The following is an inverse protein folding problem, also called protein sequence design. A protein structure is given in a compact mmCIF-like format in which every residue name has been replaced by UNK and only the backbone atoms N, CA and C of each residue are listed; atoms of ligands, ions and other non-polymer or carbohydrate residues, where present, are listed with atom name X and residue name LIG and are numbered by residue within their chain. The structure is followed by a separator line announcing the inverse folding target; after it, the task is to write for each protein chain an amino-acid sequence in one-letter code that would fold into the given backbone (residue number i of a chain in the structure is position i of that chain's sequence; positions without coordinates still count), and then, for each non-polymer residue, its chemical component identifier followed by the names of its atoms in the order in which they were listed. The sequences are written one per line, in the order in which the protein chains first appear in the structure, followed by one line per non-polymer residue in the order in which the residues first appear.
data_IF_441009105814
#
_entry.id   IF_441009105814
#
_cell.length_a   1.000
_cell.length_b   1.000
_cell.length_c   1.000
_cell.angle_alpha   90.00
_cell.angle_beta   90.00
_cell.angle_gamma   90.00
#
_symmetry.space_group_name_H-M   'P 1'
#
loop_
_entity.id
_entity.type
_entity.pdbx_description
1 polymer ?
#
# COMPACT_ATOMS: atom_id res chain seq x y z
N UNK A 1 75.50 -18.55 11.12
CA UNK A 1 74.23 -19.19 10.36
C UNK A 1 73.11 -18.42 11.56
N UNK A 2 72.51 -17.29 10.98
CA UNK A 2 71.61 -16.85 11.87
C UNK A 2 70.85 -16.41 10.48
N UNK A 3 69.33 -17.01 10.69
CA UNK A 3 68.74 -16.52 9.75
C UNK A 3 67.59 -15.74 10.28
N UNK A 4 67.75 -14.54 9.56
CA UNK A 4 66.35 -13.58 9.83
C UNK A 4 64.63 -13.95 9.02
N UNK A 5 63.87 -14.39 9.69
CA UNK A 5 62.57 -14.48 9.33
C UNK A 5 61.81 -12.96 9.46
N UNK A 6 61.41 -12.60 8.15
CA UNK A 6 60.50 -11.29 8.34
C UNK A 6 58.74 -12.26 8.12
N UNK A 7 58.40 -11.85 9.18
CA UNK A 7 57.02 -12.30 9.39
C UNK A 7 55.97 -11.06 8.73
N UNK A 8 55.76 -10.98 7.53
CA UNK A 8 54.85 -9.91 6.78
C UNK A 8 53.30 -10.31 7.09
N UNK A 9 53.11 -8.99 8.43
CA UNK A 9 51.53 -9.16 8.74
C UNK A 9 50.73 -8.44 7.92
N UNK A 10 49.49 -9.25 7.04
CA UNK A 10 48.56 -8.98 6.22
C UNK A 10 47.53 -8.26 7.11
N UNK A 11 47.23 -7.26 7.34
CA UNK A 11 46.09 -6.69 7.73
C UNK A 11 44.98 -6.23 6.61
N UNK A 12 43.98 -7.65 6.96
CA UNK A 12 43.10 -7.14 6.44
C UNK A 12 41.84 -6.27 6.80
N UNK A 13 41.55 -5.33 6.58
CA UNK A 13 40.97 -4.20 6.58
C UNK A 13 39.25 -4.73 5.93
N UNK A 14 38.82 -5.27 7.25
CA UNK A 14 37.23 -5.70 7.07
C UNK A 14 36.47 -4.19 7.22
N UNK A 15 36.25 -4.12 6.24
CA UNK A 15 35.30 -2.51 6.13
C UNK A 15 33.96 -3.34 6.40
N UNK A 16 33.75 -3.05 8.03
CA UNK A 16 32.61 -3.44 8.30
C UNK A 16 31.30 -1.69 7.59
N UNK A 17 30.90 -2.12 7.00
CA UNK A 17 29.77 -1.28 6.15
C UNK A 17 28.74 -1.08 7.28
N UNK A 18 28.38 -0.17 7.86
CA UNK A 18 27.02 -0.45 8.91
C UNK A 18 26.22 -0.28 8.29
N UNK A 19 25.14 -1.88 7.57
CA UNK A 19 23.71 -1.65 7.56
C UNK A 19 23.18 -0.99 8.09
N UNK A 20 22.62 0.21 8.06
CA UNK A 20 21.32 0.44 8.53
C UNK A 20 20.18 -0.41 8.68
N UNK A 21 19.75 -0.84 9.57
CA UNK A 21 18.66 -1.99 9.30
C UNK A 21 17.46 -0.63 8.77
N UNK A 22 16.95 -2.06 7.98
CA UNK A 22 15.78 -0.88 6.98
C UNK A 22 14.71 -0.60 8.38
N UNK A 23 14.12 0.72 8.14
CA UNK A 23 13.28 0.86 9.29
C UNK A 23 11.83 -0.47 8.86
N UNK A 24 12.00 -1.23 9.14
CA UNK A 24 10.71 -1.82 9.79
C UNK A 24 10.09 -1.28 10.71
N UNK A 25 8.40 -2.08 10.36
CA UNK A 25 7.25 -1.84 11.15
C UNK A 25 7.49 -2.93 12.19
N UNK A 26 6.43 -2.73 13.01
CA UNK A 26 6.24 -3.42 14.23
C UNK A 26 7.65 -2.64 14.95
N UNK A 27 8.11 -2.59 16.30
CA UNK A 27 9.52 -2.59 16.92
C UNK A 27 10.58 -2.88 16.58
N UNK A 28 11.48 -2.89 15.64
CA UNK A 28 12.36 -3.97 15.16
C UNK A 28 11.89 -4.82 14.43
N UNK A 29 10.26 -4.95 13.70
CA UNK A 29 10.07 -6.04 12.84
C UNK A 29 10.45 -6.28 11.57
N UNK A 30 10.17 -7.02 10.79
CA UNK A 30 10.40 -7.27 9.45
C UNK A 30 9.40 -6.50 8.25
N UNK A 31 9.84 -5.50 7.65
CA UNK A 31 8.91 -5.45 6.56
C UNK A 31 8.30 -6.24 5.76
N UNK A 32 7.02 -5.86 6.13
CA UNK A 32 5.62 -6.38 5.48
C UNK A 32 4.98 -6.20 4.16
N UNK A 33 5.94 -5.05 3.25
CA UNK A 33 5.38 -4.62 2.23
C UNK A 33 5.41 -5.89 1.25
N UNK A 34 3.64 -5.74 0.96
CA UNK A 34 3.47 -6.53 -0.50
C UNK A 34 2.70 -7.71 0.32
N UNK A 35 2.25 -7.44 1.83
CA UNK A 35 1.96 -8.75 2.55
C UNK A 35 0.18 -8.94 2.15
N UNK A 36 -0.56 -9.59 1.93
CA UNK A 36 -1.59 -9.58 1.10
C UNK A 36 -3.10 -9.54 2.55
N UNK A 37 -2.22 -9.53 3.58
CA UNK A 37 -3.50 -9.43 4.82
C UNK A 37 -3.49 -8.27 5.18
N UNK A 38 -2.55 -7.43 5.41
CA UNK A 38 -2.24 -6.14 6.07
C UNK A 38 -2.89 -5.02 5.28
N UNK A 39 -3.70 -4.49 6.22
CA UNK A 39 -4.20 -3.34 5.93
C UNK A 39 -4.33 -2.20 6.87
N UNK A 40 -4.07 -0.97 6.39
CA UNK A 40 -4.38 0.26 6.88
C UNK A 40 -5.64 0.63 6.71
N UNK A 41 -5.79 1.26 8.00
CA UNK A 41 -7.23 1.81 8.43
C UNK A 41 -7.18 3.63 8.73
N UNK A 42 -7.98 4.24 7.82
CA UNK A 42 -7.65 6.04 8.15
C UNK A 42 -6.56 6.66 8.34
N UNK A 43 -5.22 5.84 7.77
CA UNK A 43 -4.02 6.55 7.98
C UNK A 43 -3.32 6.26 9.00
N UNK A 44 -3.58 5.51 10.05
CA UNK A 44 -3.02 4.96 11.72
C UNK A 44 -3.37 4.30 12.15
N UNK A 45 -4.40 3.19 11.96
CA UNK A 45 -5.05 1.95 12.57
C UNK A 45 -4.35 0.84 11.88
N UNK A 46 -4.20 -0.35 12.24
CA UNK A 46 -4.29 -1.47 11.12
C UNK A 46 -5.58 -2.28 11.83
N UNK A 47 -5.56 -3.42 10.80
CA UNK A 47 -6.79 -4.31 10.32
C UNK A 47 -5.88 -5.31 9.34
N UNK A 48 -6.82 -6.74 9.20
CA UNK A 48 -6.60 -8.05 8.68
C UNK A 48 -7.26 -8.33 7.69
N UNK A 49 -6.92 -8.17 6.34
CA UNK A 49 -7.73 -8.86 5.02
C UNK A 49 -8.14 -10.22 5.13
N UNK A 50 -9.05 -10.67 5.83
CA UNK A 50 -9.13 -12.21 5.97
C UNK A 50 -10.04 -12.70 4.27
N UNK A 51 -10.91 -11.53 3.54
CA UNK A 51 -11.52 -12.27 2.33
C UNK A 51 -11.55 -10.91 1.55
N UNK A 52 -11.69 -10.80 0.21
CA UNK A 52 -11.50 -9.99 -0.76
C UNK A 52 -12.12 -8.32 0.19
N UNK A 53 -13.20 -8.78 0.96
CA UNK A 53 -14.27 -7.81 0.89
C UNK A 53 -14.23 -7.77 2.87
N UNK A 54 -13.76 -8.15 3.56
CA UNK A 54 -13.91 -9.11 4.95
C UNK A 54 -12.52 -8.83 5.94
N UNK A 55 -12.74 -7.43 6.33
CA UNK A 55 -11.69 -6.89 7.62
C UNK A 55 -11.65 -7.00 8.72
N UNK A 56 -10.96 -7.75 9.36
CA UNK A 56 -10.93 -8.08 11.16
C UNK A 56 -10.05 -6.86 11.37
N UNK A 57 -10.77 -6.25 12.85
CA UNK A 57 -9.78 -5.47 13.42
C UNK A 57 -10.44 -5.56 14.93
N UNK A 58 -9.97 -4.44 15.45
CA UNK A 58 -10.37 -4.56 17.09
C UNK A 58 -11.69 -3.66 17.36
N UNK A 59 -12.61 -4.03 18.15
CA UNK A 59 -13.57 -3.03 18.21
C UNK A 59 -12.94 -1.52 19.41
N UNK A 60 -12.10 -1.54 20.25
CA UNK A 60 -11.54 -0.10 20.30
C UNK A 60 -10.71 0.52 19.45
N UNK A 61 -10.60 0.12 17.96
CA UNK A 61 -10.11 0.86 16.94
C UNK A 61 -11.46 2.14 16.18
N UNK A 62 -12.86 1.70 16.65
CA UNK A 62 -13.61 1.60 16.01
C UNK A 62 -15.43 1.77 16.69
N UNK A 63 -15.10 1.79 17.87
CA UNK A 63 -16.08 1.47 18.84
C UNK A 63 -17.66 2.64 19.01
N UNK A 64 -16.94 3.62 18.75
CA UNK A 64 -17.99 5.27 18.49
C UNK A 64 -18.41 5.13 17.51
N UNK A 65 -18.15 4.08 16.48
CA UNK A 65 -18.34 4.33 15.05
C UNK A 65 -19.86 3.15 14.39
N UNK A 66 -21.09 3.85 13.92
CA UNK A 66 -21.90 3.19 13.06
C UNK A 66 -21.98 2.27 12.07
N UNK A 67 -22.62 1.91 11.33
CA UNK A 67 -22.35 1.77 10.09
C UNK A 67 -22.69 2.70 8.92
N UNK A 68 -23.17 4.16 9.22
CA UNK A 68 -23.71 5.42 8.32
C UNK A 68 -21.98 5.97 8.51
N UNK A 69 -21.48 5.72 9.71
CA UNK A 69 -20.10 6.27 9.94
C UNK A 69 -19.19 5.66 8.90
N UNK A 70 -18.85 4.65 9.10
CA UNK A 70 -17.78 3.65 8.45
C UNK A 70 -17.38 3.84 7.23
N UNK A 71 -18.85 4.62 6.36
CA UNK A 71 -19.01 4.34 5.02
C UNK A 71 -17.81 5.50 4.96
N UNK A 72 -17.13 6.92 5.58
CA UNK A 72 -16.84 7.67 5.37
C UNK A 72 -14.97 7.43 5.99
N UNK A 73 -14.99 5.68 5.81
CA UNK A 73 -13.52 5.19 6.79
C UNK A 73 -12.90 4.80 5.14
N UNK A 74 -11.73 5.10 5.43
CA UNK A 74 -10.62 4.44 4.01
C UNK A 74 -9.97 3.28 4.51
N UNK A 75 -10.02 2.57 3.66
CA UNK A 75 -8.71 1.25 3.81
C UNK A 75 -7.85 1.01 2.43
N UNK A 76 -6.28 0.80 3.26
CA UNK A 76 -5.69 1.31 2.21
C UNK A 76 -5.88 -0.39 1.19
N UNK A 77 -4.90 -0.42 0.39
CA UNK A 77 -4.66 -1.82 -0.13
C UNK A 77 -3.94 -2.71 0.20
N UNK A 78 -3.94 -3.84 0.42
CA UNK A 78 -2.99 -4.71 1.05
C UNK A 78 -1.61 -4.34 0.67
N UNK A 79 -0.85 -4.62 1.80
CA UNK A 79 0.79 -4.14 2.19
C UNK A 79 1.47 -2.90 1.64
N UNK A 80 0.56 -1.93 1.07
CA UNK A 80 1.43 -0.95 1.02
C UNK A 80 1.08 -0.09 1.74
N UNK A 81 2.02 0.94 1.42
CA UNK A 81 2.47 2.13 2.29
C UNK A 81 1.58 2.52 2.62
N UNK A 82 0.91 3.35 4.03
CA UNK A 82 0.23 4.62 4.43
C UNK A 82 0.27 6.16 3.66
N UNK A 83 -0.41 6.14 2.96
CA UNK A 83 -0.34 6.96 2.06
C UNK A 83 -1.41 7.88 1.44
N UNK A 84 -1.14 9.41 1.73
CA UNK A 84 -2.62 10.26 1.23
C UNK A 84 -3.34 10.18 0.21
N UNK A 85 -2.22 9.46 -0.56
CA UNK A 85 -2.40 9.53 -2.28
C UNK A 85 -2.80 8.06 -3.21
N UNK A 86 -2.53 7.44 -2.02
CA UNK A 86 -3.21 6.19 -2.71
C UNK A 86 -4.36 5.45 -2.85
N UNK A 87 -4.70 4.21 -3.73
CA UNK A 87 -5.84 4.08 -3.76
C UNK A 87 -6.49 3.47 -2.19
N UNK A 88 -7.94 3.58 -2.35
CA UNK A 88 -8.42 3.22 -1.30
C UNK A 88 -9.74 2.80 -1.31
N UNK A 89 -10.47 1.62 -0.23
CA UNK A 89 -11.85 1.60 -0.17
C UNK A 89 -12.75 1.96 1.01
N UNK A 90 -13.57 2.03 0.65
CA UNK A 90 -14.88 2.49 1.31
C UNK A 90 -14.81 1.57 2.41
N UNK A 91 -15.33 1.63 4.10
CA UNK A 91 -16.15 0.37 4.71
C UNK A 91 -17.66 0.84 4.26
N UNK A 92 -18.41 -0.48 4.11
CA UNK A 92 -19.64 -0.37 4.03
C UNK A 92 -20.67 -1.05 5.03
N UNK A 93 -20.00 -1.16 5.89
CA UNK A 93 -20.84 -2.37 6.99
C UNK A 93 -19.69 -2.68 7.85
N UNK A 94 -20.43 -2.52 9.19
CA UNK A 94 -19.17 -2.94 10.74
C UNK A 94 -20.37 -3.56 11.68
N UNK A 95 -19.94 -4.78 11.96
CA UNK A 95 -20.19 -5.89 13.06
C UNK A 95 -19.26 -5.67 14.05
N UNK A 96 -19.69 -5.05 15.55
CA UNK A 96 -19.42 -5.10 16.79
C UNK A 96 -19.07 -6.51 17.22
N UNK A 97 -18.73 -6.86 17.91
CA UNK A 97 -18.53 -8.37 18.95
C UNK A 97 -19.87 -7.66 20.48
N UNK A 98 -20.58 -8.35 20.33
CA UNK A 98 -21.73 -7.80 21.08
C UNK A 98 -21.09 -7.72 22.81
N UNK A 99 -20.01 -8.51 23.15
CA UNK A 99 -19.72 -9.17 24.51
C UNK A 99 -18.65 -7.69 24.75
N UNK A 100 -18.49 -6.23 23.89
CA UNK A 100 -17.21 -6.15 24.03
C UNK A 100 -17.11 -5.21 25.57
N UNK A 101 -16.39 -5.07 26.03
CA UNK A 101 -15.71 -4.31 27.62
C UNK A 101 -14.53 -3.67 27.23
N UNK A 102 -14.55 -2.28 27.21
CA UNK A 102 -13.15 -1.59 27.10
C UNK A 102 -12.35 -1.58 28.44
N UNK A 103 -10.97 -1.46 28.32
CA UNK A 103 -10.48 -0.94 29.43
C UNK A 103 -10.65 -0.24 30.48
N UNK A 104 -10.95 -0.27 32.01
CA UNK A 104 -10.91 1.24 32.85
C UNK A 104 -10.11 1.65 33.86
N UNK A 105 -8.90 0.75 33.40
CA UNK A 105 -7.33 0.56 34.26
C UNK A 105 -6.60 2.32 34.13
N UNK A 106 -6.80 2.72 33.16
CA UNK A 106 -6.22 3.86 32.53
C UNK A 106 -7.15 4.98 33.50
N UNK A 107 -8.38 5.06 33.63
CA UNK A 107 -9.56 6.03 33.93
C UNK A 107 -9.79 5.84 35.77
N UNK A 108 -8.99 5.19 35.98
CA UNK A 108 -8.91 4.90 37.59
C UNK A 108 -10.06 3.80 38.13
N UNK A 109 -10.50 2.88 36.94
CA UNK A 109 -11.12 1.27 37.25
C UNK A 109 -10.01 0.82 37.33
N UNK A 110 -10.07 -0.79 37.55
CA UNK A 110 -9.32 -1.74 37.44
C UNK A 110 -9.25 -3.23 36.49
N UNK A 111 -9.66 -2.85 35.11
CA UNK A 111 -9.74 -3.36 33.86
C UNK A 111 -8.33 -2.91 32.74
N UNK A 112 -7.38 -3.77 32.74
CA UNK A 112 -6.38 -3.04 31.76
C UNK A 112 -5.95 -3.61 30.75
N UNK A 113 -7.20 -4.53 30.49
CA UNK A 113 -7.17 -5.34 29.25
C UNK A 113 -8.60 -5.43 28.73
N UNK A 114 -8.99 -5.77 27.30
CA UNK A 114 -10.11 -5.65 26.69
C UNK A 114 -11.12 -7.09 26.94
N UNK A 115 -12.26 -7.50 26.86
CA UNK A 115 -12.52 -8.63 26.54
C UNK A 115 -13.63 -8.11 24.97
N UNK A 116 -13.80 -9.28 24.47
CA UNK A 116 -14.25 -9.07 23.07
C UNK A 116 -13.88 -8.41 22.00
N UNK A 117 -12.97 -7.96 22.15
CA UNK A 117 -12.06 -6.66 21.52
C UNK A 117 -11.72 -7.24 19.56
N UNK A 118 -13.01 -7.42 19.35
CA UNK A 118 -12.82 -7.94 17.76
C UNK A 118 -14.26 -7.25 16.92
N UNK A 119 -13.76 -6.80 15.65
CA UNK A 119 -14.98 -6.71 15.15
C UNK A 119 -14.72 -6.74 13.47
N UNK A 120 -15.78 -7.09 13.22
CA UNK A 120 -15.75 -7.63 11.45
C UNK A 120 -15.61 -5.94 10.44
N UNK A 121 -15.41 -5.89 9.81
CA UNK A 121 -15.52 -4.42 8.39
C UNK A 121 -15.80 -5.10 7.51
N UNK A 122 -16.81 -4.76 6.50
CA UNK A 122 -17.36 -5.23 5.16
C UNK A 122 -17.09 -4.42 4.21
N UNK A 123 -16.40 -3.58 3.42
CA UNK A 123 -16.17 -3.24 2.14
C UNK A 123 -16.90 -2.79 1.47
N UNK A 124 -17.05 -1.92 0.49
CA UNK A 124 -17.66 -1.23 -0.27
C UNK A 124 -17.22 -2.22 -1.66
N UNK A 125 -15.92 -2.41 -1.59
CA UNK A 125 -15.12 -3.14 -3.02
C UNK A 125 -14.07 -4.29 -2.50
N UNK A 126 -14.00 -5.21 -3.39
CA UNK A 126 -13.11 -6.08 -3.23
C UNK A 126 -11.50 -5.69 -3.62
N UNK A 127 -10.65 -6.22 -1.99
CA UNK A 127 -9.40 -5.83 -1.80
C UNK A 127 -8.63 -7.04 -2.73
N UNK A 128 -7.38 -7.22 -3.87
CA UNK A 128 -6.78 -8.29 -4.11
C UNK A 128 -6.37 -9.15 -2.59
N UNK A 129 -6.26 -10.44 -3.00
CA UNK A 129 -6.38 -11.12 -1.95
C UNK A 129 -5.02 -12.63 -2.97
N UNK A 130 -4.42 -12.62 -2.11
CA UNK A 130 -3.19 -14.15 -3.40
C UNK A 130 -3.06 -15.11 -1.99
N UNK A 131 -3.56 -15.24 -0.54
CA UNK A 131 -3.58 -16.56 0.00
C UNK A 131 -4.75 -16.76 0.64
N UNK A 132 -4.94 -18.19 0.83
CA UNK A 132 -6.08 -18.16 2.09
C UNK A 132 -6.43 -18.40 3.33
N UNK A 133 -6.94 -17.41 4.08
CA UNK A 133 -7.21 -17.35 5.53
C UNK A 133 -8.19 -18.03 5.89
N UNK A 134 -7.79 -18.58 7.25
CA UNK A 134 -9.07 -19.57 8.23
C UNK A 134 -9.01 -18.94 9.33
N UNK A 135 -10.56 -19.06 9.86
CA UNK A 135 -10.35 -18.74 11.01
C UNK A 135 -9.38 -20.25 11.86
N UNK A 136 -8.73 -20.34 12.90
CA UNK A 136 -8.04 -21.15 14.00
C UNK A 136 -8.88 -21.94 14.53
N UNK A 137 -9.59 -23.15 14.81
CA UNK A 137 -10.50 -23.66 15.46
C UNK A 137 -9.91 -23.73 16.75
N UNK A 138 -10.45 -24.27 18.02
CA UNK A 138 -10.39 -24.17 19.41
C UNK A 138 -9.04 -25.33 19.36
N UNK A 139 -9.25 -26.24 19.28
CA UNK A 139 -8.30 -27.77 19.18
C UNK A 139 -7.30 -26.97 18.35
N UNK A 140 -7.17 -26.28 17.72
CA UNK A 140 -6.01 -25.77 16.77
C UNK A 140 -5.05 -24.55 18.04
N UNK A 141 -5.91 -24.11 17.98
CA UNK A 141 -5.24 -22.93 19.10
C UNK A 141 -4.82 -23.45 20.50
N UNK A 142 -5.12 -24.58 21.13
CA UNK A 142 -4.61 -25.40 22.35
C UNK A 142 -3.92 -26.43 22.01
N UNK A 143 -3.91 -27.08 21.15
CA UNK A 143 -2.63 -27.40 20.49
C UNK A 143 -1.23 -26.32 20.35
N UNK A 144 -1.34 -25.45 19.65
CA UNK A 144 -0.23 -24.29 19.66
C UNK A 144 -0.34 -23.41 20.87
N UNK A 145 -0.43 -23.80 21.22
CA UNK A 145 -0.55 -22.97 23.21
C UNK A 145 0.20 -24.15 23.48
N UNK A 146 -0.07 -25.17 23.65
CA UNK A 146 0.65 -26.15 24.47
C UNK A 146 2.24 -26.33 23.58
N UNK A 147 2.51 -26.37 22.58
CA UNK A 147 3.52 -27.34 21.57
C UNK A 147 3.95 -25.36 21.84
N UNK A 148 4.15 -24.39 22.27
CA UNK A 148 4.64 -23.25 22.16
C UNK A 148 5.09 -22.67 20.74
N UNK A 149 3.75 -22.82 19.70
CA UNK A 149 4.02 -22.59 18.16
C UNK A 149 4.32 -21.25 18.21
N UNK A 150 5.60 -21.09 17.07
CA UNK A 150 5.51 -19.99 16.37
C UNK A 150 3.81 -18.97 16.08
N UNK A 151 4.38 -17.75 16.07
CA UNK A 151 2.98 -16.77 16.13
C UNK A 151 3.47 -15.65 15.22
N UNK A 152 2.83 -15.11 13.99
CA UNK A 152 3.11 -13.87 13.52
C UNK A 152 2.30 -12.72 13.80
N UNK A 153 2.39 -11.30 13.44
CA UNK A 153 1.34 -10.52 13.27
C UNK A 153 1.70 -9.76 12.43
N UNK A 154 1.15 -9.20 11.41
CA UNK A 154 1.19 -8.27 10.85
C UNK A 154 0.56 -6.99 10.55
N UNK A 155 0.92 -5.91 11.02
CA UNK A 155 0.20 -4.19 11.02
C UNK A 155 1.10 -3.18 11.31
N UNK A 156 0.64 -1.92 11.01
CA UNK A 156 1.22 -0.75 10.43
C UNK A 156 1.36 0.72 11.83
N UNK A 157 1.70 -0.46 13.04
CA UNK A 157 2.13 0.48 14.26
C UNK A 157 3.06 1.17 14.23
N UNK A 158 3.70 2.18 15.26
CA UNK A 158 4.54 2.71 15.73
C UNK A 158 5.89 2.02 15.41
N UNK A 159 7.19 2.22 15.35
CA UNK A 159 8.21 1.26 15.00
C UNK A 159 9.30 1.54 15.70
N UNK A 160 9.06 2.68 16.36
CA UNK A 160 10.68 2.92 17.24
C UNK A 160 10.46 4.61 17.80
N UNK A 161 11.05 5.06 18.76
CA UNK A 161 11.17 5.82 19.52
C UNK A 161 10.95 7.48 18.52
N UNK A 162 11.93 6.83 17.54
CA UNK A 162 12.24 8.52 16.71
C UNK A 162 10.51 8.56 16.08
N UNK A 163 10.13 7.73 15.40
CA UNK A 163 8.83 7.59 14.72
C UNK A 163 7.38 7.71 16.11
N UNK A 164 7.93 7.30 16.90
CA UNK A 164 6.46 7.95 18.04
C UNK A 164 6.77 9.43 18.03
N UNK A 165 8.06 9.77 18.24
CA UNK A 165 8.29 11.54 18.67
C UNK A 165 7.67 12.57 17.02
N UNK A 166 7.57 11.32 16.05
CA UNK A 166 6.73 11.95 14.46
C UNK A 166 5.33 11.55 14.88
N UNK A 167 4.66 10.71 15.33
CA UNK A 167 3.54 10.34 15.95
C UNK A 167 2.80 11.20 16.63
N UNK A 168 3.50 11.52 17.35
CA UNK A 168 2.74 12.46 18.99
C UNK A 168 2.73 13.70 18.26
N UNK A 169 3.82 14.16 17.48
CA UNK A 169 4.03 15.59 17.04
C UNK A 169 2.90 16.32 16.39
N UNK A 170 1.52 16.11 16.63
CA UNK A 170 0.52 16.35 15.85
C UNK A 170 0.57 17.61 15.15
N UNK A 171 1.45 18.64 14.98
CA UNK A 171 2.44 19.92 14.77
C UNK A 171 2.74 19.13 13.32
N UNK A 172 3.24 18.11 12.67
CA UNK A 172 4.29 17.33 11.88
C UNK A 172 2.51 16.87 10.85
N UNK A 173 2.91 16.72 9.77
CA UNK A 173 2.05 15.65 9.12
C UNK A 173 2.58 14.06 9.63
N UNK A 174 1.76 13.26 9.47
CA UNK A 174 2.02 12.15 9.70
C UNK A 174 2.83 11.48 8.83
N UNK A 175 3.73 10.82 9.86
CA UNK A 175 4.78 9.84 8.50
C UNK A 175 3.92 8.74 8.17
N UNK A 176 5.20 8.58 6.94
CA UNK A 176 4.91 7.51 6.35
C UNK A 176 5.22 6.11 6.93
N UNK A 177 4.22 5.37 7.03
CA UNK A 177 4.24 4.19 7.60
C UNK A 177 4.01 2.83 6.82
N UNK A 178 5.03 1.94 6.85
CA UNK A 178 5.10 0.60 5.67
C UNK A 178 4.23 -0.57 6.86
N UNK A 179 3.94 -1.43 6.39
CA UNK A 179 3.38 -2.49 6.89
C UNK A 179 4.68 -3.61 7.39
N UNK A 180 4.42 -4.08 8.74
CA UNK A 180 5.35 -5.01 9.22
C UNK A 180 4.59 -6.33 9.48
N UNK A 181 5.57 -7.46 9.88
CA UNK A 181 5.57 -8.68 10.60
C UNK A 181 6.64 -8.88 11.82
N UNK A 182 5.56 -9.19 12.64
CA UNK A 182 6.48 -9.74 13.85
C UNK A 182 6.51 -11.20 14.18
N UNK A 183 7.42 -11.66 14.23
CA UNK A 183 7.29 -13.25 14.77
C UNK A 183 7.75 -13.30 15.87
N UNK A 184 6.87 -14.50 17.03
CA UNK A 184 6.91 -14.84 18.35
C UNK A 184 6.40 -15.77 18.84
N UNK A 185 6.31 -16.38 19.98
CA UNK A 185 5.26 -17.92 20.37
C UNK A 185 4.22 -17.05 20.73
N UNK A 186 3.19 -18.43 21.10
CA UNK A 186 2.05 -18.55 21.86
C UNK A 186 3.20 -18.60 23.60
N UNK A 187 2.07 -18.14 24.75
CA UNK A 187 2.66 -18.12 26.11
C UNK A 187 1.20 -19.33 25.93
N UNK A 188 1.88 -19.91 27.31
CA UNK A 188 0.80 -20.91 28.25
C UNK A 188 -0.10 -19.95 28.89
N UNK A 189 -1.27 -20.05 29.68
CA UNK A 189 -1.92 -19.34 30.23
C UNK A 189 -1.32 -19.06 31.70
N UNK A 190 -0.46 -19.79 32.20
CA UNK A 190 0.49 -20.28 33.49
C UNK A 190 1.37 -19.49 33.35
N UNK A 191 1.97 -19.11 31.80
CA UNK A 191 3.41 -18.52 31.44
C UNK A 191 2.54 -16.75 31.43
N UNK A 192 1.95 -16.29 30.58
CA UNK A 192 1.26 -15.30 30.95
C UNK A 192 0.35 -15.01 32.26
N UNK A 193 -0.21 -15.77 32.81
CA UNK A 193 -0.69 -15.29 34.61
C UNK A 193 0.67 -14.75 35.42
N UNK A 194 1.55 -15.34 35.34
CA UNK A 194 2.89 -15.20 36.01
C UNK A 194 3.43 -14.15 35.87
N UNK A 195 2.99 -13.55 34.57
CA UNK A 195 4.11 -11.99 33.74
C UNK A 195 2.55 -11.32 34.55
N UNK A 196 1.39 -11.28 33.97
CA UNK A 196 0.78 -10.23 34.56
C UNK A 196 0.16 -10.17 36.09
N UNK A 197 0.34 -11.37 36.66
CA UNK A 197 0.49 -11.33 38.22
C UNK A 197 1.22 -10.63 39.07
N UNK A 198 2.69 -10.22 38.74
CA UNK A 198 3.82 -9.56 38.77
C UNK A 198 3.85 -8.49 38.96
N UNK A 199 2.93 -7.90 37.31
CA UNK A 199 2.89 -6.31 36.48
C UNK A 199 1.46 -5.41 37.01
N UNK A 200 0.46 -6.37 37.35
CA UNK A 200 -0.99 -5.71 37.92
C UNK A 200 -0.82 -5.50 38.82
N UNK A 201 -1.91 -4.16 39.31
CA UNK A 201 -2.02 -3.67 40.74
C UNK A 201 -2.38 -4.56 41.09
N UNK A 202 -2.80 -4.68 42.56
CA UNK A 202 -3.66 -5.93 43.61
C UNK A 202 -5.21 -5.50 42.65
N UNK A 203 -5.81 -6.23 42.79
CA UNK A 203 -7.52 -6.43 42.16
C UNK A 203 -7.78 -6.29 40.84
N UNK A 204 -6.33 -5.67 39.88
CA UNK A 204 -6.48 -5.52 38.26
C UNK A 204 -6.88 -6.96 37.44
N UNK A 205 -7.77 -6.94 36.90
CA UNK A 205 -8.06 -7.52 35.81
C UNK A 205 -7.50 -7.40 34.27
N UNK A 206 -7.73 -8.90 33.52
CA UNK A 206 -6.29 -8.68 32.08
C UNK A 206 -7.41 -9.56 31.73
N UNK A 207 -8.19 -9.48 30.55
CA UNK A 207 -9.79 -10.05 29.99
C UNK A 207 -9.60 -10.61 28.39
N UNK A 208 -8.38 -10.51 28.05
CA UNK A 208 -8.01 -11.50 26.96
C UNK A 208 -7.26 -12.49 26.94
N UNK A 209 -7.91 -13.65 25.97
CA UNK A 209 -8.05 -14.28 26.22
C UNK A 209 -6.82 -15.82 25.11
N UNK A 210 -5.57 -14.78 24.90
CA UNK A 210 -4.90 -15.43 23.92
C UNK A 210 -3.75 -14.40 24.40
N UNK A 211 -2.10 -15.09 24.62
CA UNK A 211 -1.27 -14.36 24.79
C UNK A 211 -0.19 -14.61 24.47
N UNK A 212 0.63 -13.83 23.72
CA UNK A 212 2.26 -14.11 22.89
C UNK A 212 3.39 -13.24 23.47
N UNK A 213 4.30 -14.25 23.72
CA UNK A 213 5.29 -13.73 24.26
C UNK A 213 6.29 -12.20 23.43
N UNK A 214 6.71 -11.22 24.59
CA UNK A 214 7.08 -9.92 24.22
C UNK A 214 8.39 -10.08 24.79
N UNK A 215 9.72 -9.62 24.72
CA UNK A 215 10.61 -9.62 25.21
C UNK A 215 12.26 -8.48 24.60
N UNK A 216 12.97 -7.45 25.58
CA UNK A 216 13.56 -6.98 24.87
C UNK A 216 14.42 -7.77 23.86
N UNK A 217 14.98 -6.90 22.71
CA UNK A 217 15.97 -7.43 21.50
C UNK A 217 14.97 -8.13 20.95
N UNK A 218 13.83 -8.32 20.59
CA UNK A 218 12.81 -9.04 19.57
C UNK A 218 11.66 -8.07 19.41
N UNK A 219 11.09 -8.19 18.18
CA UNK A 219 10.34 -7.16 17.65
C UNK A 219 9.02 -7.02 18.93
N UNK A 220 8.50 -6.07 18.98
CA UNK A 220 7.10 -5.81 19.96
C UNK A 220 6.44 -4.66 19.58
N UNK A 221 5.10 -5.34 19.81
CA UNK A 221 3.57 -4.48 19.29
C UNK A 221 4.16 -2.40 20.03
N UNK A 222 3.11 -1.96 19.45
CA UNK A 222 3.31 -0.47 19.64
C UNK A 222 1.47 -0.29 19.79
N UNK A 223 1.28 1.36 20.08
CA UNK A 223 0.27 2.18 19.46
C UNK A 223 0.24 2.14 18.16
N UNK A 224 -1.17 1.90 17.66
CA UNK A 224 -1.40 1.84 16.09
C UNK A 224 -1.45 0.55 15.92
N UNK A 225 -0.58 -0.60 16.19
CA UNK A 225 -0.97 -2.25 15.79
C UNK A 225 -2.37 -2.49 16.56
N UNK A 226 -2.97 -2.06 16.97
CA UNK A 226 -4.43 -2.13 17.39
C UNK A 226 -4.41 -2.35 16.02
N UNK A 227 -5.40 -3.82 16.24
CA UNK A 227 -6.35 -4.70 14.73
C UNK A 227 -5.67 -5.57 14.01
N UNK A 228 -4.27 -5.43 13.75
CA UNK A 228 -3.04 -5.88 13.54
C UNK A 228 -3.07 -7.35 13.79
N UNK A 229 -3.46 -8.17 12.62
CA UNK A 229 -3.79 -9.83 12.63
C UNK A 229 -2.73 -10.58 12.77
N UNK A 230 -2.90 -11.34 14.63
CA UNK A 230 -2.01 -12.72 14.96
C UNK A 230 -2.82 -13.80 14.22
N UNK A 231 -1.66 -14.75 13.70
CA UNK A 231 -1.47 -15.76 12.68
C UNK A 231 -0.67 -16.88 12.90
N UNK A 232 -1.14 -18.11 12.46
CA UNK A 232 0.17 -19.23 12.75
C UNK A 232 0.00 -19.44 11.15
N UNK A 233 1.49 -19.80 10.37
CA UNK A 233 1.31 -19.98 9.00
C UNK A 233 1.18 -21.66 8.62
N UNK A 234 1.07 -22.07 7.88
CA UNK A 234 0.99 -23.39 7.40
C UNK A 234 0.39 -23.40 5.91
N UNK A 235 2.12 -23.82 5.13
CA UNK A 235 2.28 -23.64 3.83
C UNK A 235 1.34 -22.19 2.90
N UNK A 236 0.58 -22.19 2.44
CA UNK A 236 -0.42 -21.37 1.51
C UNK A 236 -0.91 -20.30 2.71
N UNK A 237 -1.91 -20.91 3.94
CA UNK A 237 -2.57 -20.84 4.62
C UNK A 237 -2.68 -20.08 5.71
N UNK A 238 -2.69 -19.04 5.85
CA UNK A 238 -2.80 -18.13 7.45
C UNK A 238 -4.21 -18.62 8.35
N UNK A 239 -3.86 -19.16 9.78
CA UNK A 239 -5.02 -19.61 10.42
C UNK A 239 -4.55 -18.21 11.17
N UNK A 240 -5.71 -17.19 11.13
CA UNK A 240 -6.04 -16.16 11.64
C UNK A 240 -6.26 -16.41 13.37
N UNK A 241 -5.39 -16.32 13.98
CA UNK A 241 -5.99 -16.35 15.30
C UNK A 241 -6.98 -15.10 16.44
N UNK A 242 -6.98 -13.53 15.52
CA UNK A 242 -7.13 -12.69 16.76
C UNK A 242 -6.53 -11.41 16.10
N UNK A 243 -7.26 -10.15 16.68
CA UNK A 243 -6.84 -8.97 16.42
C UNK A 243 -6.02 -8.64 17.29
N UNK A 244 -4.76 -7.91 17.40
CA UNK A 244 -4.13 -7.77 18.43
C UNK A 244 -4.55 -6.32 19.23
N UNK A 245 -4.90 -6.62 20.75
CA UNK A 245 -5.41 -6.14 21.68
C UNK A 245 -5.34 -4.82 22.34
N UNK A 246 -4.04 -5.67 23.50
CA UNK A 246 -3.72 -4.86 24.46
C UNK A 246 -2.09 -5.61 24.42
N UNK A 247 -1.22 -4.93 24.98
CA UNK A 247 -0.01 -5.61 25.68
C UNK A 247 0.47 -5.15 27.10
N UNK A 248 1.30 -5.35 27.36
CA UNK A 248 1.23 -5.51 28.84
C UNK A 248 3.00 -5.93 29.01
N UNK A 249 3.69 -4.83 29.97
CA UNK A 249 5.53 -4.82 30.46
C UNK A 249 6.29 -4.63 29.02
N UNK A 250 5.22 -3.07 28.46
CA UNK A 250 6.50 -3.26 27.13
C UNK A 250 6.31 -1.89 27.39
N UNK A 251 7.59 -0.90 26.74
CA UNK A 251 7.81 0.22 26.47
C UNK A 251 7.17 1.02 25.62
N UNK A 252 6.23 0.39 24.81
CA UNK A 252 5.63 1.15 23.75
C UNK A 252 6.13 1.81 22.84
N UNK A 253 7.43 1.90 21.86
CA UNK A 253 8.45 2.33 21.55
C UNK A 253 8.54 3.77 21.98
N UNK A 254 9.34 3.76 22.85
CA UNK A 254 9.62 4.41 24.15
C UNK A 254 8.51 5.67 24.97
N UNK A 255 7.57 5.09 24.46
CA UNK A 255 6.58 6.39 25.34
C UNK A 255 6.64 5.67 26.84
N UNK A 256 6.21 4.32 27.21
CA UNK A 256 6.37 4.39 29.05
C UNK A 256 8.15 3.83 29.22
N UNK A 257 8.58 3.46 28.53
CA UNK A 257 10.52 3.99 29.75
C UNK A 257 11.36 2.62 29.17
N UNK A 258 10.63 1.56 29.82
CA UNK A 258 11.58 0.20 30.13
C UNK A 258 10.60 -1.05 30.11
N UNK A 259 11.22 -2.06 29.75
CA UNK A 259 10.22 -3.31 30.12
C UNK A 259 10.24 -4.09 31.50
N UNK A 260 9.23 -4.62 31.47
CA UNK A 260 8.97 -4.95 32.79
C UNK A 260 10.04 -6.11 33.03
N UNK A 261 10.82 -6.48 34.36
CA UNK A 261 11.44 -7.28 34.44
C UNK A 261 11.20 -8.54 34.44
N UNK A 262 9.56 -8.55 34.97
CA UNK A 262 8.76 -9.83 34.80
C UNK A 262 8.49 -10.53 33.36
N UNK A 263 9.17 -9.82 32.50
CA UNK A 263 8.81 -10.54 30.89
C UNK A 263 7.37 -9.19 30.26
N UNK A 264 7.03 -9.59 29.32
CA UNK A 264 5.92 -8.88 28.81
C UNK A 264 5.30 -9.70 27.30
N UNK A 265 4.08 -9.11 27.20
CA UNK A 265 3.16 -9.82 26.41
C UNK A 265 2.17 -9.25 25.41
N UNK A 266 1.96 -9.10 24.22
CA UNK A 266 0.62 -9.05 23.65
C UNK A 266 -0.25 -9.68 23.79
N UNK A 267 -1.78 -9.37 23.28
CA UNK A 267 -2.91 -10.16 23.65
C UNK A 267 -3.47 -9.96 22.66
N UNK A 268 -4.43 -11.06 22.16
CA UNK A 268 -6.17 -10.51 21.27
C UNK A 268 -7.25 -11.45 21.95
N UNK A 269 -8.29 -11.11 21.61
CA UNK A 269 -9.79 -11.92 21.64
C UNK A 269 -9.62 -12.73 20.93
N UNK A 270 -9.51 -14.21 20.91
CA UNK A 270 -9.78 -15.55 20.23
C UNK A 270 -10.92 -15.50 18.97
N UNK A 271 -10.14 -14.78 17.96
CA UNK A 271 -11.35 -14.95 16.98
C UNK A 271 -12.65 -16.10 16.77
N UNK A 272 -12.11 -17.91 17.01
CA UNK A 272 -12.88 -18.69 16.92
C UNK A 272 -14.31 -18.29 17.91
N UNK A 273 -13.82 -17.87 18.90
CA UNK A 273 -15.25 -17.29 19.96
C UNK A 273 -16.03 -16.63 19.19
N UNK A 274 -15.86 -15.89 17.92
CA UNK A 274 -16.60 -14.67 17.74
C UNK A 274 -16.97 -15.37 16.11
N UNK A 275 -17.12 -16.96 15.95
CA UNK A 275 -17.07 -16.55 14.45
C UNK A 275 -18.24 -16.89 14.21
N UNK A 276 -19.36 -16.34 14.43
CA UNK A 276 -20.59 -16.39 13.92
C UNK A 276 -20.43 -14.31 13.18
N UNK A 277 -19.84 -13.76 14.01
CA UNK A 277 -19.78 -12.42 13.56
C UNK A 277 -19.12 -12.53 12.12
N UNK A 278 -18.00 -13.71 11.63
CA UNK A 278 -17.29 -13.73 10.36
C UNK A 278 -18.44 -14.60 9.38
N UNK A 279 -18.91 -15.49 10.08
CA UNK A 279 -20.11 -15.84 8.92
C UNK A 279 -21.09 -15.03 8.40
N UNK A 280 -21.17 -14.11 9.54
CA UNK A 280 -22.86 -12.81 9.21
C UNK A 280 -22.10 -11.78 8.64
N UNK A 281 -20.57 -11.68 8.02
CA UNK A 281 -20.03 -10.99 7.55
C UNK A 281 -19.97 -11.62 5.97
N UNK A 282 -19.68 -12.78 5.85
CA UNK A 282 -19.77 -14.17 4.93
C UNK A 282 -21.46 -13.53 4.25
N UNK A 283 -22.33 -14.24 4.87
CA UNK A 283 -23.63 -14.05 4.68
C UNK A 283 -24.01 -12.53 3.98
N UNK A 284 -23.53 -11.79 4.72
CA UNK A 284 -23.72 -9.94 4.25
C UNK A 284 -23.56 -10.26 2.91
N UNK A 285 -21.91 -10.30 2.70
CA UNK A 285 -21.46 -10.18 0.99
C UNK A 285 -21.89 -10.98 0.36
N UNK A 286 -22.42 -12.31 0.93
CA UNK A 286 -23.07 -12.91 -0.31
C UNK A 286 -24.35 -12.52 -0.82
N UNK A 287 -25.08 -12.14 0.01
CA UNK A 287 -26.51 -11.48 -0.17
C UNK A 287 -26.00 -10.00 -1.06
N UNK A 288 -25.05 -9.58 -0.82
CA UNK A 288 -24.98 -8.17 -1.29
C UNK A 288 -23.82 -8.00 -2.25
N UNK A 289 -23.58 -8.73 -3.41
CA UNK A 289 -22.32 -9.18 -4.08
C UNK A 289 -21.89 -7.81 -4.65
N UNK A 290 -21.07 -7.44 -5.11
CA UNK A 290 -20.38 -6.56 -5.42
C UNK A 290 -21.23 -5.99 -6.69
N UNK A 291 -21.75 -4.49 -6.79
CA UNK A 291 -22.46 -3.97 -8.17
C UNK A 291 -21.22 -4.35 -9.52
N UNK A 292 -21.54 -5.64 -10.30
CA UNK A 292 -20.67 -6.05 -11.19
C UNK A 292 -20.28 -4.86 -11.95
N UNK A 293 -18.88 -4.60 -13.19
CA UNK A 293 -18.30 -3.74 -13.81
C UNK A 293 -19.03 -3.14 -14.55
N UNK A 294 -19.92 -4.68 -15.34
CA UNK A 294 -20.63 -3.91 -16.59
C UNK A 294 -22.56 -3.87 -16.31
N UNK A 295 -22.69 -3.76 -15.17
CA UNK A 295 -24.06 -3.19 -14.69
C UNK A 295 -23.92 -1.81 -13.95
N UNK A 296 -22.90 -1.21 -13.43
CA UNK A 296 -22.47 -0.24 -13.21
C UNK A 296 -22.98 1.25 -14.44
N UNK A 297 -24.06 1.86 -14.42
CA UNK A 297 -24.28 2.73 -15.35
C UNK A 297 -22.93 3.77 -15.25
N UNK A 298 -22.39 3.53 -16.82
CA UNK A 298 -21.34 3.96 -17.16
C UNK A 298 -21.05 5.30 -16.55
N UNK A 299 -19.98 5.44 -15.40
CA UNK A 299 -19.55 6.64 -14.88
C UNK A 299 -19.43 7.54 -15.88
N UNK A 300 -20.59 8.66 -16.09
CA UNK A 300 -21.01 9.34 -16.75
C UNK A 300 -19.99 10.45 -17.01
N UNK A 301 -18.99 9.91 -17.88
CA UNK A 301 -17.55 11.44 -18.25
C UNK A 301 -17.97 12.37 -18.61
N UNK A 302 -18.37 13.46 -18.08
CA UNK A 302 -18.66 14.72 -17.42
C UNK A 302 -17.14 14.98 -18.03
N UNK A 303 -17.32 15.46 -19.58
CA UNK A 303 -16.27 15.97 -20.13
C UNK A 303 -16.28 17.41 -20.01
N UNK A 304 -15.09 18.02 -19.87
CA UNK A 304 -14.88 19.11 -19.38
C UNK A 304 -14.18 20.12 -20.97
N UNK A 305 -15.33 21.17 -21.68
CA UNK A 305 -14.40 22.11 -22.77
C UNK A 305 -14.34 22.94 -22.71
N UNK A 306 -13.77 23.67 -22.97
CA UNK A 306 -13.49 25.34 -23.23
C UNK A 306 -13.58 26.40 -24.39
N UNK A 307 -14.61 26.94 -24.58
CA UNK A 307 -15.25 27.23 -25.50
C UNK A 307 -15.02 29.05 -25.50
N UNK A 308 -14.57 29.32 -26.68
CA UNK A 308 -13.61 30.70 -27.29
C UNK A 308 -14.88 31.29 -27.72
N UNK A 309 -14.75 32.62 -27.72
CA UNK A 309 -15.73 33.83 -28.63
C UNK A 309 -14.99 35.29 -28.48
N UNK A 310 -14.15 35.51 -29.50
CA UNK A 310 -13.19 36.42 -29.56
C UNK A 310 -11.92 36.42 -28.09
N UNK A 311 -12.08 37.11 -27.32
CA UNK A 311 -11.09 37.41 -26.18
C UNK A 311 -12.15 36.75 -24.94
N UNK A 312 -13.39 36.53 -24.62
CA UNK A 312 -13.73 35.56 -24.31
C UNK A 312 -13.71 33.78 -24.33
N UNK A 313 -13.70 33.61 -23.20
CA UNK A 313 -13.52 32.19 -22.55
C UNK A 313 -14.72 31.50 -21.49
N UNK A 314 -15.07 30.43 -21.86
CA UNK A 314 -16.04 30.09 -20.83
C UNK A 314 -15.95 28.29 -20.96
N UNK A 315 -15.76 27.99 -19.47
CA UNK A 315 -16.02 26.82 -19.30
C UNK A 315 -17.37 25.95 -19.62
N UNK A 316 -17.34 25.00 -19.97
CA UNK A 316 -18.87 23.91 -20.00
C UNK A 316 -18.28 22.37 -19.42
N UNK A 317 -19.43 22.16 -18.35
CA UNK A 317 -18.93 20.53 -18.05
C UNK A 317 -20.58 20.09 -18.08
N UNK A 318 -20.07 18.95 -19.09
CA UNK A 318 -21.36 17.92 -19.15
C UNK A 318 -21.37 16.80 -19.37
N UNK A 319 -22.28 15.70 -20.31
CA UNK A 319 -21.99 14.36 -20.80
C UNK A 319 -21.14 14.83 -22.20
N UNK A 320 -22.04 15.51 -22.96
CA UNK A 320 -21.59 16.04 -24.07
C UNK A 320 -21.77 17.73 -24.39
N UNK A 321 -20.73 18.21 -24.12
CA UNK A 321 -20.25 19.79 -23.74
C UNK A 321 -20.64 20.46 -25.28
N UNK A 322 -21.10 21.22 -25.24
CA UNK A 322 -21.38 21.90 -26.51
C UNK A 322 -21.45 23.09 -25.91
N UNK A 323 -20.64 24.09 -27.08
CA UNK A 323 -20.24 25.32 -26.81
C UNK A 323 -21.50 25.96 -27.30
N UNK A 324 -21.95 27.01 -26.28
CA UNK A 324 -23.42 28.25 -26.44
C UNK A 324 -23.15 28.89 -28.15
N UNK A 325 -24.40 29.18 -28.30
CA UNK A 325 -24.39 29.51 -29.65
C UNK A 325 -23.17 31.03 -29.81
N UNK A 326 -22.23 31.05 -30.85
CA UNK A 326 -21.96 31.71 -31.43
C UNK A 326 -20.07 31.41 -30.77
N UNK A 327 -20.05 30.19 -29.96
CA UNK A 327 -18.38 30.05 -29.53
C UNK A 327 -18.47 29.15 -29.86
N UNK A 328 -16.32 28.63 -30.20
CA UNK A 328 -16.36 27.58 -30.84
C UNK A 328 -15.35 26.67 -29.49
N UNK A 329 -15.36 25.46 -29.99
CA UNK A 329 -14.58 24.40 -28.33
C UNK A 329 -12.91 24.71 -29.02
N UNK A 330 -12.50 25.07 -28.15
CA UNK A 330 -10.74 25.73 -28.43
C UNK A 330 -9.79 24.31 -28.78
N UNK A 331 -11.00 22.93 -28.86
CA UNK A 331 -9.52 21.84 -29.06
C UNK A 331 -9.99 21.72 -30.36
N UNK A 332 -10.96 22.53 -30.95
CA UNK A 332 -11.58 22.10 -32.56
C UNK A 332 -10.89 23.48 -33.31
N UNK A 333 -9.57 24.63 -32.31
CA UNK A 333 -9.50 25.21 -32.96
C UNK A 333 -8.01 24.78 -33.60
N UNK A 334 -8.19 24.69 -34.87
CA UNK A 334 -6.58 24.24 -35.78
C UNK A 334 -5.71 25.59 -35.58
N UNK A 335 -4.92 25.55 -34.92
CA UNK A 335 -3.78 26.40 -35.28
C UNK A 335 -2.68 25.84 -36.47
N UNK A 336 -2.95 26.48 -37.44
CA UNK A 336 -2.21 26.14 -38.30
C UNK A 336 -0.66 25.52 -37.82
N UNK A 337 -0.41 24.37 -38.67
CA UNK A 337 0.78 23.93 -38.55
C UNK A 337 1.73 25.34 -39.13
N UNK A 338 2.98 25.36 -37.85
CA UNK A 338 4.01 26.48 -38.45
C UNK A 338 5.22 25.65 -37.95
N UNK A 339 6.52 26.03 -38.93
CA UNK A 339 7.47 25.14 -38.60
C UNK A 339 8.27 26.20 -37.61
N UNK A 340 8.86 24.86 -36.26
CA UNK A 340 9.49 24.63 -35.40
C UNK A 340 8.74 25.57 -34.65
N UNK A 341 7.51 24.97 -34.37
CA UNK A 341 6.29 24.93 -33.47
C UNK A 341 6.40 23.57 -32.63
N UNK A 342 6.23 23.59 -31.48
CA UNK A 342 6.19 22.59 -30.62
C UNK A 342 4.62 21.71 -31.31
N UNK A 343 4.90 20.09 -31.27
CA UNK A 343 3.88 19.38 -31.74
C UNK A 343 3.42 18.05 -30.27
N UNK A 344 2.52 17.59 -30.58
CA UNK A 344 2.19 16.69 -29.68
C UNK A 344 2.34 15.42 -29.74
N UNK A 345 1.83 14.87 -31.01
CA UNK A 345 2.10 13.60 -31.63
C UNK A 345 2.88 13.17 -32.30
N UNK A 346 4.27 12.54 -32.40
CA UNK A 346 4.84 12.12 -33.37
C UNK A 346 4.53 11.59 -34.44
N UNK A 347 4.80 11.78 -35.69
CA UNK A 347 4.21 11.70 -37.40
C UNK A 347 2.83 11.64 -37.63
N UNK A 348 2.32 12.98 -37.26
CA UNK A 348 0.88 13.71 -37.81
C UNK A 348 1.74 14.46 -38.86
N UNK A 349 0.90 14.34 -40.03
CA UNK A 349 1.48 15.89 -41.29
C UNK A 349 -0.01 16.45 -41.39
N UNK A 350 0.56 18.00 -41.28
CA UNK A 350 -0.08 19.12 -41.44
C UNK A 350 0.23 19.98 -42.92
N UNK A 351 -0.14 18.89 -44.16
CA UNK A 351 0.45 19.65 -45.17
C UNK A 351 1.98 19.21 -45.86
N UNK A 352 2.96 20.09 -45.78
CA UNK A 352 4.13 20.18 -45.90
C UNK A 352 5.05 19.45 -44.42
N UNK A 353 4.35 19.82 -43.14
CA UNK A 353 4.79 19.23 -42.22
C UNK A 353 4.96 18.31 -41.52
N UNK A 354 6.05 17.22 -41.06
CA UNK A 354 5.92 16.43 -39.76
C UNK A 354 5.79 17.09 -39.08
N UNK A 355 5.51 16.54 -37.90
CA UNK A 355 6.31 16.38 -36.19
C UNK A 355 6.75 15.63 -36.27
N UNK A 356 8.08 15.89 -36.09
CA UNK A 356 9.26 15.14 -36.06
C UNK A 356 10.16 15.37 -34.53
N UNK A 357 10.85 14.61 -34.28
CA UNK A 357 11.89 15.14 -32.42
C UNK A 357 13.35 15.11 -33.24
N UNK A 358 13.76 16.09 -33.15
CA UNK A 358 15.46 16.37 -33.41
C UNK A 358 15.96 17.16 -32.01
N UNK A 359 17.29 16.69 -31.36
CA UNK A 359 17.68 17.46 -30.50
C UNK A 359 16.96 16.79 -28.85
N UNK A 360 15.69 16.18 -29.28
CA UNK A 360 15.56 15.53 -28.03
C UNK A 360 13.84 16.15 -27.68
N UNK A 361 13.55 17.47 -28.74
CA UNK A 361 12.55 17.99 -28.78
C UNK A 361 11.46 17.72 -30.01
N UNK A 362 9.97 17.63 -30.32
CA UNK A 362 9.07 17.41 -31.05
C UNK A 362 8.89 18.56 -31.55
N UNK A 363 9.15 19.27 -32.47
CA UNK A 363 8.50 20.05 -33.38
C UNK A 363 8.22 19.85 -34.45
N UNK A 364 7.00 20.79 -35.19
CA UNK A 364 6.53 20.80 -36.60
C UNK A 364 8.10 21.07 -37.40
N UNK A 365 8.52 19.97 -38.29
CA UNK A 365 9.49 19.94 -39.23
C UNK A 365 9.00 19.74 -40.82
N UNK A 366 9.56 20.54 -42.27
CA UNK A 366 9.09 20.38 -43.60
C UNK A 366 10.45 19.09 -43.84
N UNK A 367 9.97 17.91 -43.98
CA UNK A 367 10.78 16.85 -44.29
C UNK A 367 11.02 16.62 -45.74
N UNK A 368 11.96 16.62 -46.39
CA UNK A 368 11.68 16.21 -47.81
C UNK A 368 12.09 14.86 -48.09
N UNK A 369 11.10 14.15 -48.92
CA UNK A 369 11.04 12.59 -48.70
C UNK A 369 11.52 12.21 -50.32
N UNK A 370 12.44 12.02 -50.62
CA UNK A 370 12.68 11.25 -52.15
C UNK A 370 11.84 10.02 -52.44
N UNK A 371 10.96 9.47 -51.73
CA UNK A 371 10.19 8.09 -51.66
C UNK A 371 9.23 8.33 -50.08
N UNK A 372 7.98 8.48 -50.68
CA UNK A 372 6.83 8.25 -49.19
C UNK A 372 5.45 7.59 -49.78
N UNK A 373 5.01 7.24 -48.58
CA UNK A 373 3.98 6.88 -48.67
C UNK A 373 2.94 7.55 -47.82
N UNK A 374 1.80 8.20 -48.21
CA UNK A 374 1.04 9.08 -47.15
C UNK A 374 1.62 10.04 -46.74
N UNK A 375 2.61 10.59 -47.65
CA UNK A 375 3.65 11.65 -46.59
C UNK A 375 4.51 11.13 -45.77
N UNK A 376 5.00 10.30 -45.20
CA UNK A 376 5.47 9.34 -44.29
C UNK A 376 6.83 8.64 -45.40
N UNK A 377 8.05 8.52 -44.50
CA UNK A 377 9.61 8.16 -45.06
C UNK A 377 9.07 6.45 -44.95
N UNK A 378 9.90 6.02 -45.41
CA UNK A 378 9.84 4.86 -45.90
C UNK A 378 11.27 4.42 -45.68
N UNK A 379 11.38 3.14 -45.10
CA UNK A 379 13.21 2.49 -44.91
C UNK A 379 14.02 2.19 -45.70
N UNK A 380 15.21 2.71 -45.57
CA UNK A 380 15.90 3.22 -47.18
C UNK A 380 15.98 3.84 -48.02
N UNK A 381 14.87 5.08 -47.72
CA UNK A 381 14.94 5.88 -48.91
C UNK A 381 15.87 7.17 -48.07
N UNK A 382 16.38 7.89 -49.44
CA UNK A 382 17.16 9.02 -48.88
C UNK A 382 16.38 9.92 -47.85
N UNK A 383 17.47 10.75 -46.92
CA UNK A 383 16.76 11.70 -46.19
C UNK A 383 17.92 12.86 -46.63
N UNK A 384 17.44 14.11 -46.04
CA UNK A 384 18.22 15.26 -46.11
C UNK A 384 19.00 16.38 -45.06
N UNK A 385 18.37 15.30 -43.84
CA UNK A 385 18.86 15.79 -42.61
C UNK A 385 18.81 14.91 -41.29
N UNK A 386 20.24 14.46 -41.14
CA UNK A 386 20.85 13.71 -40.40
C UNK A 386 20.53 14.40 -38.99
N UNK A 387 19.83 12.66 -38.06
CA UNK A 387 19.78 12.87 -37.07
C UNK A 387 17.95 13.16 -36.55
N UNK A 388 17.10 13.30 -37.22
CA UNK A 388 15.72 13.30 -37.18
C UNK A 388 15.14 12.20 -36.97
N UNK A 389 14.13 11.96 -35.92
CA UNK A 389 13.56 10.81 -35.91
C UNK A 389 11.63 10.87 -36.42
N UNK A 390 11.41 10.06 -37.02
CA UNK A 390 10.24 10.46 -37.14
C UNK A 390 8.86 8.95 -37.98
N UNK A 391 7.68 8.90 -37.53
CA UNK A 391 7.04 7.38 -38.10
C UNK A 391 7.18 7.11 -39.60
N UNK A 392 7.15 6.28 -39.74
CA UNK A 392 7.59 6.03 -41.03
C UNK A 392 7.06 4.35 -41.60
N UNK A 393 7.14 3.40 -42.59
CA UNK A 393 7.07 2.31 -42.77
C UNK A 393 8.57 1.34 -43.27
N UNK A 394 8.59 0.40 -42.75
CA UNK A 394 9.54 -0.83 -42.74
C UNK A 394 9.30 -1.25 -44.40
N UNK A 395 10.26 -2.18 -44.60
CA UNK A 395 10.06 -2.91 -45.93
C UNK A 395 8.75 -4.05 -46.21
N UNK A 396 8.28 -3.96 -44.89
CA UNK A 396 7.12 -5.08 -44.51
C UNK A 396 5.63 -4.18 -44.77
N UNK A 397 6.01 -2.85 -44.74
CA UNK A 397 4.63 -2.04 -44.52
C UNK A 397 3.71 -1.48 -43.41
N UNK A 398 5.09 -2.31 -42.06
CA UNK A 398 4.83 -1.67 -40.63
C UNK A 398 5.03 -0.39 -40.64
N UNK A 399 4.15 0.65 -39.66
CA UNK A 399 4.72 1.98 -39.23
C UNK A 399 5.44 1.66 -38.20
N UNK A 400 6.82 2.28 -38.19
CA UNK A 400 7.72 1.94 -37.17
C UNK A 400 8.06 3.90 -37.25
N UNK A 401 9.16 3.80 -35.94
CA UNK A 401 9.88 5.07 -35.90
C UNK A 401 11.26 4.77 -36.73
N UNK A 402 11.75 5.98 -38.09
CA UNK A 402 12.68 5.34 -38.27
C UNK A 402 13.71 6.98 -37.88
N UNK A 403 15.52 6.84 -38.16
CA UNK A 403 16.16 7.53 -37.93
C UNK A 403 16.51 7.66 -39.34
N UNK A 404 16.75 9.24 -39.51
CA UNK A 404 17.59 9.86 -40.50
C UNK A 404 18.86 9.90 -40.59
N UNK A 405 20.11 8.75 -40.98
CA UNK A 405 21.56 8.73 -40.53
C UNK A 405 21.99 8.37 -41.81
N UNK A 406 23.74 9.16 -41.63
CA UNK A 406 24.82 8.63 -42.31
C UNK A 406 25.12 7.23 -42.05
N UNK A 407 24.90 6.14 -43.42
CA UNK A 407 26.22 4.99 -43.50
C UNK A 407 27.52 5.85 -43.30
N UNK A 408 28.46 4.65 -42.61
CA UNK A 408 30.06 5.38 -42.31
C UNK A 408 30.91 4.84 -43.41
N UNK A 409 30.47 5.58 -44.64
CA UNK A 409 30.95 5.15 -45.85
C UNK A 409 31.16 6.89 -46.50
N UNK A 410 32.54 7.38 -47.47
CA UNK A 410 33.04 8.35 -48.13
C UNK A 410 31.84 8.78 -49.11
N UNK A 411 30.78 9.85 -49.11
CA UNK A 411 30.12 10.22 -50.40
C UNK A 411 28.68 9.72 -50.00
N UNK A 412 28.29 9.07 -49.25
CA UNK A 412 26.83 8.31 -49.23
C UNK A 412 25.86 9.27 -48.46
N UNK A 413 24.86 9.75 -48.86
CA UNK A 413 23.75 10.40 -48.86
C UNK A 413 23.43 9.68 -47.32
N UNK A 414 22.40 10.60 -46.53
CA UNK A 414 21.73 9.55 -45.33
C UNK A 414 20.78 9.11 -45.66
N UNK A 415 19.98 8.03 -44.79
CA UNK A 415 18.46 7.37 -45.19
C UNK A 415 17.87 6.85 -43.86
N UNK A 416 16.99 7.10 -44.21
CA UNK A 416 16.24 6.49 -42.83
C UNK A 416 15.97 5.04 -42.69
N UNK A 417 15.94 4.19 -41.57
CA UNK A 417 17.13 3.53 -40.86
C UNK A 417 16.18 3.26 -39.92
#
# INVERSE_FOLDING_TARGET
MRRNKAATVIVSLVIFLPSTPPSAAVENGLSALGDPNAIAVNLGASAFLYAPRIVLTTNHNIADINSDQIKSYLYGFPGQPVNNNGEKVNGLQILHAPGFLDRSGFSGGNVFSRKDDFAVIILEKSLPMTNVVKIASADQIAKWKLEKAEVKMVGYGIQNAEMRKLVDDHTKPPPRIDPSILTTRFLSDAEAQSILKEGLPPGGSYLDDMYFELKPGIPSVCDNDSGSGWFVEEGSTRFYLGAASSAWGIPNCGRNGIWAPSGALASATAAHRLIELVKEAEDFVRANPEPREDMKPAKVLTKKITCVKKKLTKTIKGINPVCPKGYTDKSKIVVPAKEGKSCKPVGTLSGKLTCAMFEGEASWMEITLEKSVDGRPVSGSKCYRDGIVAMGYDKQSNLIELTCSFKNSPGAFPSWS
#
